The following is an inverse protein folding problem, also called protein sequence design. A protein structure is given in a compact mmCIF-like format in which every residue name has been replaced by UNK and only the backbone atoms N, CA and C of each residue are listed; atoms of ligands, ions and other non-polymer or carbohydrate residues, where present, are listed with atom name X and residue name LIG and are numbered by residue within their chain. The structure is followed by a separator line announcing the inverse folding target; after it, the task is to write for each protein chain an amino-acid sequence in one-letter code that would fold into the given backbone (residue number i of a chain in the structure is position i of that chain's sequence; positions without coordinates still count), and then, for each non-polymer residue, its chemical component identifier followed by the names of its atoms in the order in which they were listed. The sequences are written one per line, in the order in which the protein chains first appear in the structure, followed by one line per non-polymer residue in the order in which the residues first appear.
data_IF_116222714441
#
_entry.id   IF_116222714441
#
_cell.length_a   1.000
_cell.length_b   1.000
_cell.length_c   1.000
_cell.angle_alpha   90.00
_cell.angle_beta   90.00
_cell.angle_gamma   90.00
#
_symmetry.space_group_name_H-M   'P 1'
#
loop_
_entity.id
_entity.type
_entity.pdbx_description
1 polymer ?
#
# COMPACT_ATOMS: atom_id res chain seq x y z
N UNK A 1 1.31 -11.96 -11.38
CA UNK A 1 1.69 -11.24 -10.07
C UNK A 1 2.53 -9.90 -10.22
N UNK A 2 3.61 -10.02 -11.31
CA UNK A 2 4.19 -8.91 -11.26
C UNK A 2 3.55 -7.38 -11.15
N UNK A 3 2.46 -7.76 -12.24
CA UNK A 3 1.72 -6.26 -12.21
C UNK A 3 0.55 -5.77 -11.14
N UNK A 4 0.11 -6.48 -9.97
CA UNK A 4 0.15 -6.05 -8.28
C UNK A 4 1.53 -4.88 -8.10
N UNK A 5 2.41 -5.34 -8.03
CA UNK A 5 3.10 -4.24 -7.78
C UNK A 5 2.87 -4.76 -5.86
N UNK A 6 3.78 -3.35 -5.31
CA UNK A 6 3.59 -3.14 -4.22
C UNK A 6 2.44 -2.44 -3.57
N UNK A 7 1.74 -1.76 -4.71
CA UNK A 7 1.00 -0.81 -4.59
C UNK A 7 -0.52 -0.91 -3.54
N UNK A 8 -0.57 -2.38 -3.22
CA UNK A 8 -1.58 -2.92 -2.44
C UNK A 8 -1.06 -3.16 -0.50
N UNK A 9 -0.39 -2.78 0.02
CA UNK A 9 0.92 -3.28 1.09
C UNK A 9 0.74 -4.99 0.92
N UNK A 10 1.81 -5.47 0.52
CA UNK A 10 2.13 -7.20 0.69
C UNK A 10 2.53 -6.76 2.30
N UNK A 11 2.68 -8.61 2.49
CA UNK A 11 2.40 -9.84 2.15
C UNK A 11 0.85 -9.61 1.83
N UNK A 12 0.64 -10.45 0.75
CA UNK A 12 -0.93 -11.08 0.40
C UNK A 12 -1.62 -12.14 0.35
N UNK A 13 -2.56 -11.66 1.04
CA UNK A 13 -3.69 -13.06 0.53
C UNK A 13 -3.95 -13.08 -1.29
N UNK A 14 -3.35 -13.99 -1.78
CA UNK A 14 -3.73 -13.89 -3.63
C UNK A 14 -4.62 -14.47 -4.00
N UNK A 15 -5.61 -14.77 -4.53
CA UNK A 15 -6.29 -15.12 -5.17
C UNK A 15 -6.52 -15.47 -6.90
N UNK A 16 -6.37 -16.54 -7.30
CA UNK A 16 -6.71 -16.83 -8.38
C UNK A 16 -8.09 -17.69 -8.83
N UNK A 17 -8.74 -16.93 -9.60
CA UNK A 17 -9.57 -17.85 -10.32
C UNK A 17 -9.52 -18.36 -11.54
N UNK A 18 -9.94 -19.43 -12.37
CA UNK A 18 -9.62 -19.87 -13.24
C UNK A 18 -11.03 -20.57 -14.02
N UNK A 19 -11.99 -19.80 -15.12
CA UNK A 19 -13.30 -20.11 -15.53
C UNK A 19 -14.16 -19.52 -14.39
N UNK A 20 -15.37 -19.82 -14.89
CA UNK A 20 -17.09 -19.02 -14.40
C UNK A 20 -17.21 -18.64 -15.84
N UNK A 21 -19.23 -18.68 -15.25
CA UNK A 21 -20.01 -18.68 -15.91
C UNK A 21 -19.90 -16.94 -16.94
N UNK A 22 -19.64 -15.98 -16.10
CA UNK A 22 -19.25 -15.02 -16.52
C UNK A 22 -18.06 -14.28 -15.75
N UNK A 23 -17.72 -12.82 -16.44
CA UNK A 23 -16.59 -12.37 -15.58
C UNK A 23 -17.06 -11.68 -13.95
N UNK A 24 -18.02 -11.24 -14.11
CA UNK A 24 -18.89 -10.70 -12.81
C UNK A 24 -18.56 -12.09 -11.82
N UNK A 25 -19.29 -13.50 -11.93
CA UNK A 25 -19.37 -14.68 -11.36
C UNK A 25 -17.58 -15.20 -10.76
N UNK A 26 -16.67 -14.80 -11.67
CA UNK A 26 -15.46 -14.92 -11.80
C UNK A 26 -14.85 -14.06 -10.39
N UNK A 27 -15.25 -12.56 -11.18
CA UNK A 27 -14.37 -11.74 -10.43
C UNK A 27 -15.08 -11.68 -8.13
N UNK A 28 -16.08 -11.79 -8.38
CA UNK A 28 -17.16 -12.31 -6.51
C UNK A 28 -16.58 -14.10 -6.30
N UNK A 29 -15.94 -14.61 -7.39
CA UNK A 29 -15.24 -15.78 -7.15
C UNK A 29 -13.71 -15.21 -5.89
N UNK A 30 -13.34 -14.60 -7.00
CA UNK A 30 -11.83 -13.86 -6.83
C UNK A 30 -12.01 -13.34 -5.08
N UNK A 31 -12.93 -12.12 -4.80
CA UNK A 31 -13.06 -11.52 -3.98
C UNK A 31 -13.34 -12.64 -2.46
N UNK A 32 -14.13 -13.51 -2.94
CA UNK A 32 -14.07 -14.52 -1.53
C UNK A 32 -13.17 -15.51 -1.28
N UNK A 33 -12.49 -16.07 -2.11
CA UNK A 33 -11.44 -16.44 -2.46
C UNK A 33 -10.11 -16.04 -1.79
N UNK A 34 -9.91 -14.48 -1.84
CA UNK A 34 -9.09 -13.41 -1.21
C UNK A 34 -9.36 -13.47 0.45
N UNK A 35 -10.74 -13.77 1.04
CA UNK A 35 -10.95 -13.96 2.17
C UNK A 35 -10.53 -14.89 3.01
N UNK A 36 -10.41 -15.95 2.24
CA UNK A 36 -10.45 -17.51 2.49
C UNK A 36 -11.79 -18.64 2.94
N UNK A 37 -12.60 -17.53 2.18
CA UNK A 37 -14.10 -17.94 2.30
C UNK A 37 -14.08 -19.69 1.37
N UNK A 38 -13.89 -19.91 0.77
CA UNK A 38 -13.95 -21.09 0.10
C UNK A 38 -13.02 -21.95 0.51
N UNK A 39 -12.18 -21.80 1.64
CA UNK A 39 -10.94 -23.33 2.28
C UNK A 39 -11.41 -24.15 2.35
N UNK A 40 -12.94 -24.27 2.67
CA UNK A 40 -13.78 -25.97 2.45
C UNK A 40 -14.37 -26.51 1.31
N UNK A 41 -13.30 -25.96 0.41
CA UNK A 41 -14.28 -26.73 -1.38
C UNK A 41 -13.43 -28.18 -1.32
N UNK A 42 -13.40 -28.64 -2.08
CA UNK A 42 -13.43 -29.90 -2.84
C UNK A 42 -11.95 -29.75 -3.64
N UNK A 43 -10.57 -30.16 -3.18
CA UNK A 43 -9.55 -29.98 -3.96
C UNK A 43 -9.40 -30.59 -5.10
N UNK A 44 -10.32 -31.53 -5.86
CA UNK A 44 -10.63 -31.85 -7.41
C UNK A 44 -11.79 -31.66 -7.85
N UNK A 45 -11.97 -31.57 -9.17
CA UNK A 45 -13.16 -31.54 -9.97
C UNK A 45 -13.74 -32.72 -10.07
N UNK A 46 -15.15 -32.90 -10.74
CA UNK A 46 -15.62 -34.05 -10.80
C UNK A 46 -16.53 -33.89 -12.13
N UNK A 47 -17.48 -34.79 -12.91
CA UNK A 47 -18.35 -34.65 -13.99
C UNK A 47 -18.96 -33.85 -14.16
N UNK A 48 -20.04 -33.21 -13.14
CA UNK A 48 -20.75 -31.91 -13.12
C UNK A 48 -20.29 -30.70 -12.98
N UNK A 49 -18.55 -30.42 -13.09
CA UNK A 49 -18.50 -29.73 -13.17
C UNK A 49 -17.89 -28.49 -12.06
N UNK A 50 -17.96 -29.20 -10.41
CA UNK A 50 -18.23 -28.42 -9.53
C UNK A 50 -17.28 -27.82 -9.42
N UNK A 51 -17.03 -27.01 -8.87
CA UNK A 51 -15.79 -25.61 -7.96
C UNK A 51 -14.89 -26.32 -7.57
N UNK A 52 -13.40 -26.42 -7.43
CA UNK A 52 -12.59 -26.86 -6.61
C UNK A 52 -11.27 -26.03 -6.24
N UNK A 53 -10.76 -26.30 -5.21
CA UNK A 53 -9.10 -25.50 -4.58
C UNK A 53 -7.95 -26.33 -5.40
N UNK A 54 -7.51 -25.34 -6.20
CA UNK A 54 -5.98 -26.72 -6.76
C UNK A 54 -5.33 -25.95 -5.88
N UNK A 55 -4.87 -27.08 -5.02
CA UNK A 55 -3.45 -26.93 -3.83
C UNK A 55 -2.43 -27.02 -4.67
N UNK A 56 -2.27 -27.66 -5.68
CA UNK A 56 -1.08 -28.07 -6.59
C UNK A 56 -0.42 -26.75 -6.94
N UNK A 57 -0.99 -25.82 -7.81
CA UNK A 57 -1.12 -24.92 -8.08
C UNK A 57 -1.28 -23.25 -7.06
N UNK A 58 -1.36 -23.76 -6.36
CA UNK A 58 -0.95 -22.76 -4.42
C UNK A 58 0.17 -22.82 -4.41
N UNK A 59 0.69 -23.73 -4.78
CA UNK A 59 2.22 -24.23 -3.40
C UNK A 59 2.98 -23.54 -5.06
N UNK A 60 2.83 -23.83 -6.51
CA UNK A 60 3.63 -23.54 -7.47
C UNK A 60 3.66 -21.96 -7.53
N UNK A 61 2.29 -21.20 -7.54
CA UNK A 61 2.18 -19.88 -7.77
C UNK A 61 2.85 -19.22 -5.98
N UNK A 62 3.07 -20.25 -5.39
CA UNK A 62 3.60 -19.13 -3.78
C UNK A 62 5.20 -19.28 -4.19
N UNK A 63 5.56 -20.66 -4.80
CA UNK A 63 6.99 -20.62 -4.77
C UNK A 63 7.33 -19.37 -5.75
N UNK A 64 7.00 -19.15 -6.77
CA UNK A 64 6.94 -17.75 -8.27
C UNK A 64 6.65 -16.92 -7.15
N UNK A 65 5.62 -16.57 -6.31
CA UNK A 65 5.73 -14.98 -5.90
C UNK A 65 6.83 -14.93 -4.62
N UNK A 66 7.50 -15.93 -4.42
CA UNK A 66 8.29 -15.80 -3.30
C UNK A 66 9.84 -15.69 -4.03
N UNK A 67 9.95 -16.01 -5.49
CA UNK A 67 11.18 -15.54 -6.26
C UNK A 67 11.09 -14.40 -6.96
N UNK A 68 9.49 -13.80 -7.16
CA UNK A 68 9.52 -12.42 -7.78
C UNK A 68 10.69 -10.94 -7.26
N UNK A 69 11.32 -11.43 -5.81
CA UNK A 69 12.01 -10.35 -5.18
C UNK A 69 11.54 -9.50 -5.04
N UNK A 70 9.94 -9.09 -5.02
CA UNK A 70 9.46 -7.89 -4.20
C UNK A 70 9.17 -7.82 -2.65
N UNK A 71 8.88 -9.22 -2.49
CA UNK A 71 9.08 -9.13 -0.50
C UNK A 71 7.80 -8.51 0.01
N UNK A 72 8.13 -8.06 0.96
CA UNK A 72 7.46 -6.98 1.48
C UNK A 72 7.61 -5.92 1.18
N UNK A 73 7.23 -5.13 0.30
CA UNK A 73 7.12 -4.44 0.05
C UNK A 73 8.56 -3.35 -0.82
N UNK A 74 9.61 -3.48 0.19
CA UNK A 74 11.05 -3.23 0.48
C UNK A 74 11.70 -4.46 -0.41
N UNK A 75 11.50 -5.59 -0.99
CA UNK A 75 12.31 -6.52 -1.54
C UNK A 75 12.10 -8.01 -0.63
N UNK A 76 13.21 -8.59 -1.25
CA UNK A 76 12.72 -10.51 -0.18
C UNK A 76 11.62 -11.28 -0.47
N UNK A 77 11.81 -12.25 -0.18
CA UNK A 77 10.30 -13.80 -0.19
C UNK A 77 9.17 -13.18 0.12
N UNK A 78 8.36 -12.39 1.17
CA UNK A 78 7.26 -12.38 1.39
C UNK A 78 6.12 -11.55 0.89
N UNK A 79 6.23 -11.76 -0.46
CA UNK A 79 5.79 -11.36 -1.59
C UNK A 79 4.10 -11.82 -1.31
N UNK A 80 3.77 -13.19 -0.88
CA UNK A 80 2.62 -13.61 -0.26
C UNK A 80 2.46 -14.47 0.76
N UNK A 81 1.34 -13.68 1.65
CA UNK A 81 1.16 -15.16 3.01
C UNK A 81 1.02 -16.36 2.13
N UNK A 82 0.15 -16.14 1.81
CA UNK A 82 -0.52 -17.96 0.81
C UNK A 82 -1.01 -17.19 -0.66
N UNK A 83 -1.56 -18.40 -0.96
CA UNK A 83 -2.21 -18.36 -2.60
C UNK A 83 -3.52 -19.05 -2.44
N UNK A 84 -4.66 -18.43 -3.12
CA UNK A 84 -5.52 -19.47 -3.17
C UNK A 84 -6.34 -19.40 -4.80
N UNK A 85 -6.50 -20.76 -5.21
CA UNK A 85 -6.69 -21.15 -6.68
C UNK A 85 -7.81 -21.51 -6.77
N UNK A 86 -9.45 -21.14 -7.42
CA UNK A 86 -10.41 -21.84 -7.23
C UNK A 86 -10.34 -21.68 -8.75
N UNK A 87 -10.82 -23.44 -9.63
CA UNK A 87 -11.39 -23.75 -10.76
C UNK A 87 -12.85 -23.71 -11.16
N UNK A 88 -13.28 -22.93 -11.66
CA UNK A 88 -14.59 -22.85 -12.16
C UNK A 88 -15.39 -23.46 -13.22
N UNK A 89 -16.39 -24.02 -13.38
CA UNK A 89 -16.42 -24.48 -15.48
C UNK A 89 -16.91 -23.33 -15.67
N UNK A 90 -16.91 -23.55 -16.69
CA UNK A 90 -16.61 -22.64 -18.27
C UNK A 90 -17.41 -23.24 -19.47
N UNK A 91 -18.03 -22.04 -20.68
CA UNK A 91 -18.29 -22.16 -21.30
C UNK A 91 -17.28 -22.71 -22.19
N UNK A 92 -17.29 -23.71 -23.68
CA UNK A 92 -16.73 -24.04 -24.23
C UNK A 92 -15.43 -22.98 -24.69
N UNK A 93 -16.23 -21.90 -25.29
CA UNK A 93 -15.35 -20.92 -26.32
C UNK A 93 -14.91 -19.31 -24.80
N UNK A 94 -15.02 -19.60 -23.84
CA UNK A 94 -14.80 -18.95 -22.80
C UNK A 94 -13.73 -19.36 -21.90
N UNK A 95 -13.18 -18.24 -21.20
CA UNK A 95 -11.91 -18.86 -19.96
C UNK A 95 -11.54 -17.25 -19.59
N UNK A 96 -12.66 -16.96 -18.48
CA UNK A 96 -12.08 -15.90 -17.88
C UNK A 96 -11.11 -15.80 -16.69
N UNK A 97 -9.96 -15.50 -16.14
CA UNK A 97 -9.50 -15.58 -15.21
C UNK A 97 -9.24 -14.40 -14.49
N UNK A 98 -9.59 -14.75 -13.01
CA UNK A 98 -9.56 -13.09 -12.27
C UNK A 98 -8.12 -13.45 -11.55
N UNK A 99 -7.63 -12.46 -10.74
CA UNK A 99 -6.84 -12.23 -9.86
C UNK A 99 -7.10 -10.86 -8.99
N UNK A 100 -7.02 -11.37 -7.54
CA UNK A 100 -7.34 -10.77 -6.31
C UNK A 100 -6.36 -10.81 -5.30
N UNK A 101 -6.50 -9.95 -4.28
CA UNK A 101 -5.84 -9.78 -2.91
C UNK A 101 -6.15 -9.32 -1.84
N UNK A 102 -6.43 -9.80 -0.66
CA UNK A 102 -6.06 -9.24 0.28
C UNK A 102 -4.68 -8.83 1.02
N UNK A 103 -5.15 -7.68 1.69
CA UNK A 103 -3.58 -6.71 1.49
C UNK A 103 -3.42 -6.63 3.31
N UNK A 104 -2.36 -6.13 3.60
CA UNK A 104 -2.13 -6.25 5.39
C UNK A 104 -3.40 -5.41 6.43
N UNK A 105 -4.33 -4.91 5.55
CA UNK A 105 -5.57 -4.90 6.34
C UNK A 105 -6.31 -6.10 5.62
N UNK A 106 -6.17 -7.05 6.10
CA UNK A 106 -7.25 -8.27 5.74
C UNK A 106 -8.00 -8.53 6.56
N UNK A 107 -9.23 -7.94 6.44
CA UNK A 107 -10.11 -7.56 7.67
C UNK A 107 -11.39 -7.92 7.09
N UNK A 108 -11.96 -9.11 7.19
CA UNK A 108 -13.19 -9.40 7.53
C UNK A 108 -13.22 -10.50 8.47
N UNK A 109 -15.18 -10.46 8.19
CA UNK A 109 -15.75 -11.23 9.79
C UNK A 109 -16.71 -12.17 9.45
N UNK A 110 -16.77 -13.65 9.96
CA UNK A 110 -18.15 -14.22 9.31
C UNK A 110 -19.37 -14.36 10.70
N UNK A 111 -20.61 -13.89 10.72
CA UNK A 111 -21.54 -14.13 10.97
C UNK A 111 -22.86 -14.62 10.69
N UNK A 112 -23.66 -15.41 11.77
CA UNK A 112 -24.73 -16.23 11.59
C UNK A 112 -25.67 -15.97 12.77
N UNK A 113 -26.88 -16.01 12.01
CA UNK A 113 -28.13 -16.15 12.99
C UNK A 113 -28.60 -17.38 12.98
N UNK A 114 -28.73 -17.74 14.16
CA UNK A 114 -29.74 -18.83 14.21
C UNK A 114 -30.79 -18.89 15.75
N UNK A 115 -31.70 -20.18 15.81
CA UNK A 115 -32.39 -20.43 16.68
C UNK A 115 -32.21 -19.78 18.38
N UNK A 116 -30.16 -20.15 18.30
CA UNK A 116 -29.89 -20.31 19.34
C UNK A 116 -29.10 -18.68 19.39
N UNK A 117 -29.01 -17.91 19.19
CA UNK A 117 -29.06 -16.28 18.54
C UNK A 117 -28.15 -15.99 17.97
N UNK A 118 -27.49 -14.97 18.02
CA UNK A 118 -26.48 -14.19 17.15
C UNK A 118 -24.86 -14.67 17.61
N UNK A 119 -24.26 -15.34 16.49
CA UNK A 119 -22.93 -15.89 16.54
C UNK A 119 -21.89 -14.76 15.56
N UNK A 120 -20.65 -14.61 16.19
CA UNK A 120 -19.61 -13.51 15.51
C UNK A 120 -18.49 -14.27 15.72
N UNK A 121 -17.99 -14.18 13.97
CA UNK A 121 -16.17 -14.46 14.39
C UNK A 121 -15.58 -14.21 15.49
N UNK A 122 -14.84 -15.05 16.24
CA UNK A 122 -13.80 -14.45 17.39
C UNK A 122 -12.83 -14.36 16.65
N UNK A 123 -12.31 -13.38 16.56
CA UNK A 123 -10.90 -12.74 16.04
C UNK A 123 -10.16 -12.53 17.28
N UNK A 124 -8.73 -12.78 16.45
CA UNK A 124 -7.41 -12.69 17.93
C UNK A 124 -7.81 -11.23 18.57
N UNK A 125 -7.22 -11.54 20.08
CA UNK A 125 -7.61 -10.00 20.91
C UNK A 125 -6.01 -9.64 21.48
N UNK A 126 -5.35 -10.50 21.16
CA UNK A 126 -4.11 -10.45 21.81
C UNK A 126 -3.11 -10.59 20.83
N UNK A 127 -2.89 -9.85 19.47
CA UNK A 127 -2.09 -9.89 18.56
C UNK A 127 -0.29 -9.77 19.09
N UNK A 128 -0.32 -9.34 20.16
CA UNK A 128 1.23 -9.01 20.64
C UNK A 128 2.01 -10.27 20.50
N UNK A 129 1.29 -11.63 21.47
CA UNK A 129 2.08 -12.68 21.37
C UNK A 129 3.16 -13.32 19.80
N UNK A 130 2.54 -12.63 18.79
CA UNK A 130 2.79 -13.26 17.65
C UNK A 130 4.08 -12.49 17.00
N UNK A 131 4.32 -11.45 17.87
CA UNK A 131 5.51 -10.83 17.83
C UNK A 131 6.70 -11.30 18.85
N UNK A 132 8.05 -11.57 18.45
CA UNK A 132 9.06 -12.36 19.41
C UNK A 132 9.41 -11.26 20.06
N UNK A 133 9.69 -11.52 21.45
CA UNK A 133 10.13 -10.93 22.61
C UNK A 133 11.17 -9.75 22.11
N UNK A 134 12.76 -10.37 21.29
CA UNK A 134 13.39 -9.71 20.98
C UNK A 134 13.39 -7.88 19.86
N UNK A 135 12.23 -8.58 19.12
CA UNK A 135 11.58 -7.80 17.83
C UNK A 135 10.88 -6.43 18.36
N UNK A 136 10.22 -6.90 19.65
CA UNK A 136 9.08 -5.58 20.36
C UNK A 136 9.41 -4.15 21.14
N UNK A 137 11.11 -4.37 21.21
CA UNK A 137 11.75 -3.40 21.38
C UNK A 137 12.98 -2.55 20.32
N UNK A 138 12.93 -3.42 19.14
CA UNK A 138 13.61 -3.47 18.07
C UNK A 138 13.55 -1.92 17.70
N UNK A 139 14.41 -1.09 17.72
CA UNK A 139 14.74 0.71 17.67
C UNK A 139 14.53 0.60 16.14
N UNK A 140 14.73 1.63 15.80
CA UNK A 140 14.15 2.21 13.93
C UNK A 140 15.67 1.91 13.45
N UNK A 141 16.42 1.36 14.12
CA UNK A 141 18.05 0.84 13.22
C UNK A 141 18.71 2.11 12.47
N UNK A 142 19.81 1.38 11.85
CA UNK A 142 20.34 2.36 11.39
C UNK A 142 19.41 3.07 9.89
N UNK A 143 19.58 4.53 10.43
CA UNK A 143 18.63 5.44 9.20
C UNK A 143 19.25 6.76 8.99
N UNK A 144 19.28 7.34 7.65
CA UNK A 144 19.73 8.70 7.68
C UNK A 144 18.82 9.67 8.34
N UNK A 145 18.80 10.44 8.82
CA UNK A 145 18.13 11.34 9.94
C UNK A 145 18.34 12.98 8.42
N UNK A 146 16.78 13.24 8.08
CA UNK A 146 16.68 14.18 7.14
C UNK A 146 15.87 15.40 8.10
N UNK A 147 16.40 16.61 8.45
CA UNK A 147 15.47 17.39 8.60
C UNK A 147 14.37 18.09 7.70
N UNK A 148 12.96 18.35 7.52
CA UNK A 148 12.34 18.35 6.24
C UNK A 148 12.23 20.42 6.89
N UNK A 149 12.26 21.05 8.21
CA UNK A 149 12.29 22.03 8.02
C UNK A 149 13.97 22.93 7.87
N UNK A 150 13.93 22.86 6.17
CA UNK A 150 14.99 23.56 5.63
C UNK A 150 14.39 24.18 4.58
N UNK A 151 15.13 24.71 3.70
CA UNK A 151 14.93 25.62 2.22
C UNK A 151 14.79 23.69 1.17
N UNK A 152 13.50 23.63 0.00
CA UNK A 152 13.88 22.75 -0.45
C UNK A 152 15.21 22.01 -0.99
N UNK A 153 15.82 23.23 -1.53
CA UNK A 153 17.06 22.75 -1.96
C UNK A 153 18.20 22.15 -1.79
N UNK A 154 17.84 22.28 -0.48
CA UNK A 154 19.36 21.70 1.06
C UNK A 154 18.73 20.50 1.17
N UNK A 155 17.13 20.03 1.43
CA UNK A 155 16.55 18.65 1.36
C UNK A 155 16.97 17.78 0.09
N UNK A 156 16.60 18.15 -0.64
CA UNK A 156 17.25 17.72 -2.51
C UNK A 156 18.38 17.67 -2.29
N UNK A 157 19.74 18.78 -2.51
CA UNK A 157 21.25 18.16 -1.79
C UNK A 157 21.43 17.53 -1.07
N UNK A 158 21.16 17.30 0.09
CA UNK A 158 21.24 16.21 0.95
C UNK A 158 21.16 14.79 0.25
N UNK A 159 19.79 14.67 -0.07
CA UNK A 159 19.10 13.19 -0.25
C UNK A 159 19.81 12.39 -1.73
N UNK A 160 19.92 13.78 -2.91
CA UNK A 160 20.75 13.63 -4.16
C UNK A 160 22.20 12.70 -3.01
N UNK A 161 22.73 12.63 -2.29
CA UNK A 161 24.08 11.89 -1.72
C UNK A 161 23.91 10.78 -1.70
N UNK A 162 22.47 10.15 -1.71
CA UNK A 162 22.37 8.71 -0.93
C UNK A 162 21.98 7.84 -2.28
N UNK A 163 21.85 6.40 -2.61
CA UNK A 163 21.69 5.72 -3.66
C UNK A 163 20.10 5.32 -3.06
N UNK A 164 19.47 5.26 -4.37
CA UNK A 164 18.01 4.59 -4.57
C UNK A 164 17.75 2.77 -2.97
N UNK A 165 16.90 3.07 -2.35
CA UNK A 165 16.64 1.79 -1.03
C UNK A 165 17.32 2.23 -0.01
N UNK A 166 17.85 3.73 0.13
CA UNK A 166 18.38 4.45 1.28
C UNK A 166 17.68 4.53 2.30
N UNK A 167 17.62 3.90 3.60
CA UNK A 167 16.61 4.26 4.97
C UNK A 167 16.63 5.45 5.60
N UNK A 168 15.58 6.16 4.91
CA UNK A 168 15.66 7.96 5.92
C UNK A 168 14.26 7.59 7.21
N UNK A 169 14.64 8.76 7.91
CA UNK A 169 14.09 9.12 8.78
C UNK A 169 13.35 10.66 8.80
N UNK A 170 12.48 10.98 8.53
CA UNK A 170 12.59 11.84 8.43
C UNK A 170 11.51 12.57 9.70
N UNK A 171 11.76 14.34 9.51
CA UNK A 171 11.50 15.06 10.59
C UNK A 171 11.05 16.88 10.23
N UNK A 172 9.98 17.16 10.23
CA UNK A 172 9.82 18.49 9.81
C UNK A 172 8.09 18.29 9.49
N UNK A 173 8.18 19.33 8.50
CA UNK A 173 6.84 19.86 8.01
C UNK A 173 6.53 18.80 6.43
N UNK A 174 5.46 18.47 6.91
CA UNK A 174 4.97 18.18 5.36
C UNK A 174 3.60 17.96 5.28
N UNK A 175 3.26 18.70 3.36
CA UNK A 175 1.64 18.77 3.45
C UNK A 175 1.39 17.49 2.75
N UNK A 176 0.07 17.00 3.14
CA UNK A 176 -0.84 16.21 3.00
C UNK A 176 -1.90 16.34 1.88
N UNK A 177 -1.82 15.73 0.56
CA UNK A 177 -2.30 16.06 -0.63
C UNK A 177 -2.50 14.74 -1.36
N UNK A 178 -3.49 14.41 -1.95
CA UNK A 178 -3.90 13.10 -2.64
C UNK A 178 -5.03 13.58 -3.78
N UNK A 179 -6.02 12.77 -4.24
CA UNK A 179 -6.28 12.60 -5.60
C UNK A 179 -7.01 14.07 -5.96
N UNK A 180 -8.09 14.42 -4.99
CA UNK A 180 -8.65 15.96 -5.71
C UNK A 180 -7.83 16.57 -5.58
N UNK A 181 -6.75 16.88 -4.45
CA UNK A 181 -6.08 17.76 -4.28
C UNK A 181 -4.93 17.98 -5.02
N UNK A 182 -4.44 17.04 -5.84
CA UNK A 182 -3.69 17.10 -7.61
C UNK A 182 -4.65 17.89 -8.14
N UNK A 183 -5.94 17.12 -8.59
CA UNK A 183 -6.96 17.62 -9.53
C UNK A 183 -6.74 19.33 -9.57
N UNK A 184 -6.98 19.74 -8.33
CA UNK A 184 -6.95 21.38 -8.36
C UNK A 184 -5.71 21.84 -8.22
N UNK A 185 -4.34 21.42 -7.84
CA UNK A 185 -3.32 22.12 -8.50
C UNK A 185 -3.71 21.87 -10.09
N UNK A 186 -4.01 20.85 -10.80
CA UNK A 186 -3.93 20.81 -11.82
C UNK A 186 -4.51 22.06 -12.31
N UNK A 187 -5.82 21.97 -11.92
CA UNK A 187 -7.24 23.04 -12.68
C UNK A 187 -6.22 24.55 -12.56
N UNK A 188 -5.39 24.53 -11.90
CA UNK A 188 -5.09 26.05 -11.01
C UNK A 188 -3.86 26.86 -12.11
N UNK A 189 -3.33 25.66 -12.51
CA UNK A 189 -2.23 25.61 -13.56
C UNK A 189 -3.04 25.94 -15.02
N UNK A 190 -3.59 24.74 -15.29
CA UNK A 190 -4.72 24.86 -16.42
C UNK A 190 -5.34 26.29 -16.64
N UNK A 191 -5.92 26.74 -15.76
CA UNK A 191 -6.53 28.52 -15.68
C UNK A 191 -5.45 29.44 -15.35
N UNK A 192 -4.10 29.18 -15.62
CA UNK A 192 -2.99 30.12 -15.65
C UNK A 192 -2.83 31.02 -14.08
N UNK A 193 -3.33 30.58 -13.03
CA UNK A 193 -3.04 30.75 -11.71
C UNK A 193 -2.06 30.43 -11.35
N UNK A 194 -1.48 30.58 -10.27
CA UNK A 194 -0.38 30.03 -9.78
C UNK A 194 -0.19 29.25 -8.57
N UNK A 195 0.47 28.59 -8.48
CA UNK A 195 -0.02 27.31 -7.51
C UNK A 195 0.67 27.48 -6.05
N UNK A 196 -0.14 27.42 -4.65
CA UNK A 196 0.20 27.77 -3.79
C UNK A 196 1.36 27.80 -3.12
N UNK A 197 2.24 28.16 -2.30
CA UNK A 197 3.83 28.70 -1.98
C UNK A 197 4.11 27.02 -1.07
N UNK A 198 3.10 26.53 -0.29
CA UNK A 198 3.23 25.61 0.26
C UNK A 198 3.47 24.72 -0.04
N UNK A 199 3.03 24.21 -1.45
CA UNK A 199 3.63 22.69 -2.48
C UNK A 199 4.89 23.11 -3.23
N UNK A 200 5.60 23.84 -2.73
CA UNK A 200 7.13 24.36 -3.58
C UNK A 200 7.90 24.14 -2.03
N UNK A 201 7.59 24.60 -1.03
CA UNK A 201 8.39 24.79 0.14
C UNK A 201 8.78 23.73 0.68
N UNK A 202 7.62 22.24 0.65
CA UNK A 202 7.31 21.09 1.68
C UNK A 202 7.12 19.92 0.72
N UNK A 203 7.70 18.91 1.43
CA UNK A 203 7.12 17.41 0.68
C UNK A 203 6.16 17.01 0.84
N UNK A 204 5.22 16.56 -0.50
CA UNK A 204 3.65 16.45 -0.30
C UNK A 204 3.69 14.34 0.46
N UNK A 205 2.91 14.35 1.05
CA UNK A 205 2.74 13.10 1.78
C UNK A 205 0.98 13.15 0.81
N UNK A 206 1.31 11.57 0.30
CA UNK A 206 0.03 11.48 0.10
C UNK A 206 -0.89 10.14 0.51
N UNK A 207 -1.56 10.89 1.22
CA UNK A 207 -2.93 10.03 2.69
C UNK A 207 -3.74 10.97 3.17
N UNK A 208 -4.68 10.16 3.60
CA UNK A 208 -5.85 10.95 4.40
C UNK A 208 -6.49 10.18 5.47
N UNK A 209 -6.42 10.89 6.50
CA UNK A 209 -6.34 11.05 7.69
C UNK A 209 -7.82 10.34 8.07
N UNK A 210 -7.35 9.08 8.99
CA UNK A 210 -8.98 9.05 9.52
C UNK A 210 -9.64 10.09 10.58
N UNK A 211 -10.65 9.81 11.26
CA UNK A 211 -10.98 10.25 12.56
C UNK A 211 -9.81 10.46 13.39
N UNK A 212 -9.88 11.33 14.08
CA UNK A 212 -8.79 11.94 15.19
C UNK A 212 -9.87 11.69 16.45
N UNK A 213 -9.25 10.49 17.23
CA UNK A 213 -9.84 10.41 18.47
C UNK A 213 -9.50 11.07 19.53
N UNK A 214 -10.64 11.41 20.68
CA UNK A 214 -10.62 12.45 21.18
C UNK A 214 -8.88 12.35 22.16
N UNK A 215 -8.61 13.42 22.93
CA UNK A 215 -7.03 13.43 23.51
C UNK A 215 -6.09 12.85 22.22
N UNK A 216 -6.06 12.45 21.73
CA UNK A 216 -5.29 12.06 20.57
C UNK A 216 -4.66 13.47 19.43
N UNK A 217 -3.24 13.41 19.34
CA UNK A 217 -2.46 14.35 18.31
C UNK A 217 -3.41 13.51 16.66
N UNK A 218 -3.73 12.80 16.27
CA UNK A 218 -3.75 12.32 14.96
C UNK A 218 -4.37 11.23 14.94
N UNK A 219 -5.46 10.87 13.95
CA UNK A 219 -5.96 9.49 13.76
C UNK A 219 -5.06 8.89 13.24
N UNK A 220 -5.75 7.29 12.70
CA UNK A 220 -4.81 6.94 11.57
C UNK A 220 -4.43 7.34 10.42
N UNK A 221 -2.92 7.70 9.76
CA UNK A 221 -2.72 8.54 8.85
C UNK A 221 -1.49 7.90 8.15
N UNK A 222 -2.04 6.64 7.15
CA UNK A 222 -0.87 5.72 6.59
C UNK A 222 -1.11 6.14 4.95
N UNK A 223 0.28 6.27 4.53
CA UNK A 223 0.28 6.72 2.76
C UNK A 223 -1.10 6.03 1.83
N UNK A 224 -1.16 6.55 0.85
CA UNK A 224 -2.26 6.18 -0.39
C UNK A 224 -0.82 5.56 -1.49
N UNK A 225 -1.51 4.85 -2.24
CA UNK A 225 -0.68 4.37 -3.66
C UNK A 225 -0.09 6.07 -4.56
N UNK A 226 0.88 5.63 -4.83
CA UNK A 226 1.68 6.54 -5.34
C UNK A 226 1.12 6.82 -7.16
N UNK A 227 0.97 5.70 -7.48
CA UNK A 227 0.78 5.54 -8.83
C UNK A 227 -0.65 6.43 -9.36
N UNK A 228 -1.49 6.45 -8.84
CA UNK A 228 -2.47 7.27 -8.75
C UNK A 228 -2.45 8.73 -9.52
N UNK A 229 -1.13 9.23 -8.48
CA UNK A 229 -0.59 10.44 -8.37
C UNK A 229 0.20 11.10 -10.03
N UNK A 230 0.72 9.93 -10.64
CA UNK A 230 1.67 9.88 -11.66
C UNK A 230 1.56 10.60 -12.71
N UNK A 231 0.58 10.97 -13.55
CA UNK A 231 0.28 12.08 -14.00
C UNK A 231 -0.05 13.65 -13.63
N UNK A 232 0.71 13.61 -12.33
CA UNK A 232 0.67 15.21 -12.31
C UNK A 232 2.01 15.55 -11.68
N UNK A 233 2.82 14.20 -11.45
CA UNK A 233 4.44 14.83 -11.00
C UNK A 233 5.19 15.71 -12.54
N UNK A 234 5.35 15.24 -13.61
CA UNK A 234 6.17 15.94 -14.70
C UNK A 234 5.86 18.11 -14.73
N UNK A 235 4.05 18.13 -14.46
CA UNK A 235 3.41 18.77 -14.58
C UNK A 235 3.76 19.74 -12.85
N UNK A 236 3.50 19.47 -12.29
CA UNK A 236 3.59 20.06 -10.76
C UNK A 236 5.64 20.29 -10.96
N UNK A 237 6.28 19.58 -11.17
CA UNK A 237 7.47 19.41 -11.24
C UNK A 237 8.20 20.46 -12.18
N UNK A 238 7.51 20.80 -13.09
CA UNK A 238 7.78 22.01 -13.83
C UNK A 238 7.49 23.62 -13.78
N UNK A 239 6.32 23.35 -12.41
CA UNK A 239 6.59 24.88 -12.02
C UNK A 239 6.78 25.19 -10.32
N UNK A 240 7.83 23.97 -10.01
CA UNK A 240 8.73 24.07 -9.06
C UNK A 240 8.13 23.43 -8.25
N UNK A 241 7.00 22.47 -8.14
CA UNK A 241 6.17 22.20 -6.67
C UNK A 241 6.29 20.63 -6.56
N UNK A 242 5.57 19.83 -5.91
CA UNK A 242 5.90 18.28 -5.95
C UNK A 242 7.28 17.62 -6.22
N UNK A 243 8.66 18.42 -5.71
CA UNK A 243 10.07 17.71 -5.67
C UNK A 243 10.08 16.79 -4.78
N UNK A 244 9.80 16.72 -3.86
CA UNK A 244 9.75 15.62 -2.64
C UNK A 244 8.65 14.84 -2.51
N UNK A 245 8.06 13.76 -2.66
CA UNK A 245 7.25 12.84 -2.53
C UNK A 245 7.46 11.84 -1.89
N UNK A 246 6.21 11.08 -0.83
CA UNK A 246 6.07 10.90 0.41
C UNK A 246 4.82 9.44 0.26
N UNK A 247 4.45 8.33 -0.09
CA UNK A 247 3.57 7.63 -0.38
C UNK A 247 3.99 5.96 -0.21
N UNK A 248 3.11 5.17 -0.89
CA UNK A 248 3.50 3.66 -1.19
C UNK A 248 3.51 3.61 -2.60
N UNK A 249 3.96 1.60 -2.67
CA UNK A 249 3.69 1.36 -4.13
C UNK A 249 4.70 1.94 -5.11
N UNK A 250 5.31 1.10 -5.80
CA UNK A 250 5.55 0.95 -7.64
C UNK A 250 4.82 2.72 -7.92
N UNK A 251 6.09 3.49 -8.83
CA UNK A 251 5.47 4.30 -9.68
C UNK A 251 5.63 3.58 -11.21
N UNK A 252 5.43 4.30 -12.23
CA UNK A 252 5.55 4.04 -13.87
C UNK A 252 6.80 4.82 -14.14
N UNK A 253 7.18 4.46 -14.99
CA UNK A 253 8.68 5.52 -15.90
C UNK A 253 8.29 6.82 -15.93
N UNK A 254 7.47 7.27 -16.24
CA UNK A 254 7.04 9.01 -16.35
C UNK A 254 7.57 9.29 -15.10
N UNK A 255 7.80 8.86 -13.48
CA UNK A 255 7.70 9.79 -12.55
C UNK A 255 9.38 9.63 -12.30
N UNK A 256 9.94 8.59 -12.69
CA UNK A 256 11.49 8.91 -12.73
C UNK A 256 12.09 9.75 -13.90
N UNK A 257 11.47 9.78 -14.92
CA UNK A 257 11.89 10.69 -16.16
C UNK A 257 11.48 11.82 -15.38
N UNK A 258 10.44 12.40 -14.97
CA UNK A 258 10.38 13.69 -14.31
C UNK A 258 11.00 13.72 -12.99
N UNK A 259 11.55 12.88 -12.15
CA UNK A 259 12.44 13.17 -11.25
C UNK A 259 13.89 13.81 -11.84
N UNK A 260 14.60 13.03 -12.70
CA UNK A 260 15.38 13.08 -13.49
C UNK A 260 15.57 14.47 -14.34
N UNK A 261 14.84 15.08 -14.60
CA UNK A 261 13.95 16.23 -15.55
C UNK A 261 14.33 17.60 -14.97
N UNK A 262 13.91 17.24 -13.27
CA UNK A 262 13.68 18.36 -12.51
C UNK A 262 14.22 18.36 -11.54
N UNK A 263 15.17 17.30 -11.08
CA UNK A 263 16.00 17.02 -9.64
C UNK A 263 14.71 17.24 -8.59
N UNK A 264 13.31 16.30 -9.03
CA UNK A 264 12.82 15.49 -8.05
C UNK A 264 13.19 14.61 -6.81
N UNK A 265 12.88 13.69 -5.87
CA UNK A 265 13.34 12.45 -5.42
C UNK A 265 12.07 12.05 -4.80
N UNK A 266 11.89 10.77 -5.17
CA UNK A 266 10.69 10.07 -4.13
C UNK A 266 11.21 8.45 -3.08
N UNK A 267 11.04 9.43 -1.73
CA UNK A 267 10.83 8.38 -0.13
C UNK A 267 10.00 7.59 -0.67
N UNK A 268 9.96 6.22 -0.53
CA UNK A 268 9.01 5.24 0.19
C UNK A 268 9.02 5.01 1.31
N UNK A 269 7.78 5.46 1.47
CA UNK A 269 7.48 4.97 3.49
C UNK A 269 7.32 3.63 3.40
N UNK A 270 8.63 2.94 4.88
CA UNK A 270 8.54 1.50 5.53
C UNK A 270 7.51 1.83 6.47
N UNK A 271 6.65 0.64 6.32
CA UNK A 271 6.15 0.71 7.78
C UNK A 271 6.72 -0.29 8.79
N UNK A 272 6.64 0.32 10.26
CA UNK A 272 7.09 -0.32 11.36
C UNK A 272 6.63 -1.90 11.37
N UNK A 273 8.08 -2.67 10.99
CA UNK A 273 7.79 -4.00 12.12
C UNK A 273 6.88 -4.58 13.11
N UNK A 274 6.05 -4.37 13.07
CA UNK A 274 4.82 -4.60 14.61
C UNK A 274 4.25 -3.04 14.34
N UNK A 275 3.59 -2.13 13.38
CA UNK A 275 2.84 -1.09 13.37
C UNK A 275 1.51 -1.16 12.83
N UNK A 276 0.75 -1.27 13.04
CA UNK A 276 -0.80 -1.07 12.32
C UNK A 276 -0.61 0.80 12.20
N UNK A 277 -1.50 0.98 11.33
CA UNK A 277 -2.12 2.66 11.38
C UNK A 277 -2.77 2.75 12.73
N UNK A 278 -2.43 2.29 13.89
CA UNK A 278 -3.35 2.65 15.24
C UNK A 278 -2.30 3.91 15.25
N UNK A 279 -3.31 4.55 16.58
CA UNK A 279 -3.14 6.36 16.66
C UNK A 279 -1.63 5.64 17.48
N UNK A 280 -1.10 6.38 17.25
CA UNK A 280 0.60 6.87 17.46
C UNK A 280 0.74 7.37 19.32
N UNK A 281 0.67 6.70 20.07
CA UNK A 281 1.23 7.12 21.15
C UNK A 281 2.13 7.86 21.29
N UNK A 282 3.43 7.58 20.72
CA UNK A 282 5.42 7.46 21.45
C UNK A 282 5.75 8.46 20.39
N UNK A 283 5.33 9.35 19.08
CA UNK A 283 5.67 10.80 18.44
C UNK A 283 4.71 11.42 18.03
N UNK A 284 4.75 12.78 18.87
CA UNK A 284 3.50 13.48 18.48
C UNK A 284 3.74 14.07 17.13
N UNK A 285 2.79 13.80 16.31
CA UNK A 285 2.09 14.13 15.25
C UNK A 285 0.98 15.62 15.86
N UNK A 286 1.60 16.62 15.94
CA UNK A 286 0.10 18.10 15.65
C UNK A 286 -0.26 17.95 14.14
N UNK A 287 -1.70 17.43 14.33
CA UNK A 287 -2.43 17.53 12.98
C UNK A 287 -2.92 18.72 13.27
N UNK A 288 -2.36 20.10 12.86
CA UNK A 288 -3.77 20.94 12.52
C UNK A 288 -4.01 21.09 10.94
N UNK A 289 -4.52 21.58 10.75
CA UNK A 289 -5.13 22.26 9.10
C UNK A 289 -3.76 23.04 8.68
N UNK A 290 -3.24 21.84 7.68
CA UNK A 290 -1.80 21.94 7.58
C UNK A 290 -1.10 21.75 9.01
N UNK A 291 -0.11 20.68 8.41
CA UNK A 291 1.16 20.26 8.40
C UNK A 291 1.83 19.72 10.01
N UNK A 292 2.03 18.47 10.11
CA UNK A 292 3.37 18.31 10.93
C UNK A 292 3.71 16.68 11.13
N UNK A 293 4.12 16.20 10.86
CA UNK A 293 4.53 14.35 11.16
C UNK A 293 5.71 13.82 10.60
N UNK A 294 6.48 12.89 11.79
CA UNK A 294 7.73 12.49 11.27
C UNK A 294 7.31 11.02 10.55
N UNK A 295 8.24 10.90 9.77
CA UNK A 295 8.09 9.59 8.89
C UNK A 295 9.11 8.84 8.58
N UNK A 296 9.32 7.54 8.70
CA UNK A 296 10.52 6.87 7.81
C UNK A 296 10.29 6.58 6.56
N UNK A 297 11.32 6.56 5.38
CA UNK A 297 10.89 6.12 4.11
C UNK A 297 12.55 5.84 3.36
N UNK A 298 12.37 5.33 2.33
CA UNK A 298 13.35 4.80 1.61
C UNK A 298 13.58 5.77 0.22
N UNK A 299 14.46 6.19 -0.40
CA UNK A 299 14.92 6.92 -1.83
C UNK A 299 14.78 6.40 -2.76
N UNK A 300 14.26 7.29 -4.08
CA UNK A 300 13.91 6.54 -5.09
C UNK A 300 13.79 7.60 -5.98
N UNK A 301 14.85 7.16 -7.43
CA UNK A 301 14.98 7.89 -8.38
C UNK A 301 13.93 8.04 -9.71
#
# INVERSE_FOLDING_TARGET
MRTLGTAACPPYHIAFVIGGTSAEATLKTVKLASTKYYDGLPTEGNEHGQAFRDVQLEQELLLEAQNLGLGAQFGGKYFAHDIRVIRLPRHGASCPVGMGVSCSADRNIKAKINRDGIWIEKLESNPGKYIPEHLRQAGEGEAVKVNLNQPMSEILAQLSQYPVSTRLSLSGTIIVARDIAHAKLKELIDNGEALPQYVKDHPIYYAGPAKTPDGYASGSLGPTTAGRMDSYVDLLQSHGASKIMLAKGNRSQQVTVACHKHGGLLPRQHRRPGGSAGPAEHQEPRVRGLSGAGYGGYLEN
#
